data_IF_354687351463
#
_entry.id   IF_354687351463
#
_cell.length_a   1.000
_cell.length_b   1.000
_cell.length_c   1.000
_cell.angle_alpha   90.00
_cell.angle_beta   90.00
_cell.angle_gamma   90.00
#
_symmetry.space_group_name_H-M   'P 1'
#
loop_
_entity.id
_entity.type
_entity.pdbx_description
1 polymer ?
#
# COMPACT_ATOMS: atom_id res chain seq x y z
N UNK A 1 40.36 -18.66 47.74
CA UNK A 1 41.40 -18.53 49.05
C UNK A 1 40.53 -17.39 49.73
N UNK A 2 40.77 -18.56 51.15
CA UNK A 2 41.17 -17.63 52.73
C UNK A 2 39.99 -17.00 52.29
N UNK A 3 38.82 -17.19 53.05
CA UNK A 3 38.47 -17.03 54.64
C UNK A 3 38.16 -15.26 55.76
N UNK A 4 37.81 -14.80 56.48
CA UNK A 4 37.19 -15.77 57.75
C UNK A 4 36.15 -15.18 58.25
N UNK A 5 35.36 -15.17 59.29
CA UNK A 5 35.37 -15.14 60.28
C UNK A 5 34.90 -13.98 61.22
N UNK A 6 33.80 -13.53 62.12
CA UNK A 6 33.63 -13.90 63.41
C UNK A 6 33.81 -12.96 64.14
N UNK A 7 33.08 -12.45 65.09
CA UNK A 7 32.50 -13.09 66.60
C UNK A 7 31.62 -11.93 67.50
N UNK A 8 30.83 -12.44 67.46
CA UNK A 8 30.16 -12.39 69.21
C UNK A 8 30.38 -11.13 69.92
N UNK A 9 29.06 -10.61 70.72
CA UNK A 9 28.73 -9.85 71.66
C UNK A 9 27.91 -9.84 72.53
N UNK A 10 27.61 -10.74 73.34
CA UNK A 10 26.40 -11.15 74.41
C UNK A 10 26.47 -9.51 75.25
N UNK A 11 25.01 -9.15 75.60
CA UNK A 11 24.87 -8.51 76.82
C UNK A 11 23.08 -8.53 77.19
N UNK A 12 22.70 -9.27 78.17
CA UNK A 12 21.39 -9.64 78.73
C UNK A 12 21.23 -8.15 79.76
N UNK A 13 19.91 -8.07 79.71
CA UNK A 13 19.34 -7.16 80.53
C UNK A 13 17.94 -7.17 80.76
N UNK A 14 17.52 -8.19 81.45
CA UNK A 14 16.17 -8.18 82.07
C UNK A 14 15.43 -6.73 82.23
N UNK A 15 14.02 -6.49 81.52
CA UNK A 15 13.23 -5.59 82.49
C UNK A 15 11.85 -6.20 81.67
N UNK A 16 10.91 -6.21 82.82
CA UNK A 16 9.43 -6.89 83.28
C UNK A 16 8.76 -5.74 83.07
N UNK A 17 8.01 -5.22 81.88
CA UNK A 17 6.99 -4.30 81.78
C UNK A 17 6.17 -4.65 81.19
N UNK A 18 4.70 -4.99 81.42
CA UNK A 18 3.31 -5.07 81.88
C UNK A 18 2.84 -4.47 80.75
N UNK A 19 1.96 -5.27 79.98
CA UNK A 19 0.55 -4.29 79.66
C UNK A 19 -0.01 -3.73 78.47
N UNK A 20 -0.85 -4.63 78.07
CA UNK A 20 -1.91 -3.82 77.10
C UNK A 20 -1.98 -4.43 75.57
N UNK A 21 -2.60 -5.32 75.08
CA UNK A 21 -2.81 -5.14 73.68
C UNK A 21 -3.51 -4.11 73.19
N UNK A 22 -3.05 -3.97 71.86
CA UNK A 22 -4.14 -2.83 70.85
C UNK A 22 -4.03 -3.27 69.43
N UNK A 23 -4.79 -4.21 69.43
CA UNK A 23 -5.21 -5.21 68.10
C UNK A 23 -5.15 -3.97 67.29
N UNK A 24 -4.25 -3.87 66.17
CA UNK A 24 -4.03 -2.85 65.13
C UNK A 24 -5.05 -3.17 64.23
N UNK A 25 -6.63 -3.02 64.63
CA UNK A 25 -7.74 -2.99 63.47
C UNK A 25 -7.45 -2.23 62.28
N UNK A 26 -6.52 -2.79 61.55
CA UNK A 26 -6.56 -2.01 60.25
C UNK A 26 -8.49 -1.75 59.48
N UNK A 27 -8.70 -0.36 60.22
CA UNK A 27 -9.54 -0.33 59.50
C UNK A 27 -9.58 0.68 58.23
N UNK A 28 -10.03 -0.22 56.86
CA UNK A 28 -9.63 0.53 55.73
C UNK A 28 -10.67 1.40 55.85
N UNK A 29 -10.25 2.50 55.94
CA UNK A 29 -11.47 3.76 55.96
C UNK A 29 -12.55 4.02 54.97
N UNK A 30 -13.80 3.61 55.30
CA UNK A 30 -14.71 4.05 53.92
C UNK A 30 -14.72 5.33 54.54
N UNK A 31 -14.26 5.89 53.12
CA UNK A 31 -14.54 7.38 53.19
C UNK A 31 -16.25 7.36 52.94
N UNK A 32 -16.39 7.96 53.85
CA UNK A 32 -18.05 8.33 53.48
C UNK A 32 -18.28 9.71 52.89
N UNK A 33 -18.91 9.79 51.95
CA UNK A 33 -18.98 10.84 51.24
C UNK A 33 -20.15 11.32 51.41
N UNK A 34 -20.61 12.69 52.01
CA UNK A 34 -21.99 12.90 52.44
C UNK A 34 -22.55 13.07 51.29
N UNK A 35 -23.99 12.26 52.01
CA UNK A 35 -25.25 12.29 50.44
C UNK A 35 -25.11 13.26 49.81
N UNK A 36 -24.90 14.47 50.13
CA UNK A 36 -25.63 15.58 48.72
C UNK A 36 -24.39 15.45 47.90
N UNK A 37 -23.20 14.96 48.34
CA UNK A 37 -21.91 14.97 47.49
C UNK A 37 -21.91 13.37 46.71
N UNK A 38 -22.34 12.16 46.76
CA UNK A 38 -23.07 11.51 46.31
C UNK A 38 -24.02 11.36 45.05
N UNK A 39 -24.96 11.92 45.32
CA UNK A 39 -26.01 12.30 44.33
C UNK A 39 -25.42 13.65 43.22
N UNK A 40 -24.93 14.69 43.42
CA UNK A 40 -23.78 15.69 42.72
C UNK A 40 -23.10 14.27 41.74
N UNK A 41 -22.23 13.33 42.20
CA UNK A 41 -21.29 12.26 41.48
C UNK A 41 -22.13 11.48 40.78
N UNK A 42 -23.35 10.81 41.45
CA UNK A 42 -24.42 10.31 40.58
C UNK A 42 -24.67 10.84 39.75
N UNK A 43 -24.98 12.21 39.51
CA UNK A 43 -25.83 13.24 38.63
C UNK A 43 -24.95 13.53 37.33
N UNK A 44 -23.76 13.42 38.06
CA UNK A 44 -22.37 14.27 36.76
C UNK A 44 -22.26 12.40 35.69
N UNK A 45 -22.54 11.39 36.95
CA UNK A 45 -21.83 10.43 36.00
C UNK A 45 -22.81 9.70 34.78
N UNK A 46 -24.24 9.87 35.50
CA UNK A 46 -25.64 9.75 34.80
C UNK A 46 -25.23 10.77 33.01
N UNK A 47 -24.75 11.96 33.02
CA UNK A 47 -24.40 12.74 32.36
C UNK A 47 -23.82 12.27 31.40
N UNK A 48 -22.51 11.81 32.19
CA UNK A 48 -21.63 11.47 30.87
C UNK A 48 -21.80 10.29 30.69
N UNK A 49 -22.65 9.52 30.97
CA UNK A 49 -22.78 8.10 30.43
C UNK A 49 -23.85 8.44 29.02
N UNK A 50 -25.09 9.05 29.70
CA UNK A 50 -25.90 9.42 28.51
C UNK A 50 -24.84 10.02 27.35
N UNK A 51 -24.24 10.64 27.48
CA UNK A 51 -23.49 11.61 26.37
C UNK A 51 -22.45 10.51 25.70
N UNK A 52 -22.02 9.56 25.99
CA UNK A 52 -21.29 8.60 25.42
C UNK A 52 -22.54 7.84 25.29
N UNK A 53 -22.98 7.60 25.24
CA UNK A 53 -24.30 6.73 24.66
C UNK A 53 -24.99 7.43 23.30
N UNK A 54 -25.20 8.81 23.26
CA UNK A 54 -25.34 9.77 22.19
C UNK A 54 -24.52 9.46 21.31
N UNK A 55 -23.25 9.78 21.45
CA UNK A 55 -21.89 9.21 20.50
C UNK A 55 -21.73 7.83 20.07
N UNK A 56 -22.09 7.13 20.58
CA UNK A 56 -22.16 6.11 20.47
C UNK A 56 -23.30 5.67 18.90
N UNK A 57 -24.30 6.27 19.29
CA UNK A 57 -25.89 6.43 18.61
C UNK A 57 -25.44 7.22 17.13
N UNK A 58 -24.23 8.38 17.40
CA UNK A 58 -23.99 9.07 16.26
C UNK A 58 -23.08 8.21 15.08
N UNK A 59 -22.41 7.63 16.16
CA UNK A 59 -21.38 7.00 15.54
C UNK A 59 -22.19 5.19 14.09
N UNK A 60 -22.88 5.29 15.44
CA UNK A 60 -23.32 3.80 14.48
C UNK A 60 -24.41 4.25 13.18
N UNK A 61 -24.98 5.20 13.52
CA UNK A 61 -25.94 6.12 12.58
C UNK A 61 -25.20 6.14 11.06
N UNK A 62 -23.81 6.77 11.44
CA UNK A 62 -22.37 6.86 10.28
C UNK A 62 -21.82 5.77 9.71
N UNK A 63 -22.09 4.74 10.68
CA UNK A 63 -21.96 3.46 9.70
C UNK A 63 -22.38 2.67 9.03
N UNK A 64 -23.67 3.23 9.70
CA UNK A 64 -25.10 2.57 9.03
C UNK A 64 -24.98 2.96 7.41
N UNK A 65 -25.46 4.54 7.79
CA UNK A 65 -25.89 4.92 6.44
C UNK A 65 -24.76 4.92 5.49
N UNK A 66 -23.53 4.97 5.99
CA UNK A 66 -22.32 4.85 4.81
C UNK A 66 -22.09 3.80 4.37
N UNK A 67 -22.26 2.69 4.87
CA UNK A 67 -21.94 1.50 4.22
C UNK A 67 -22.11 0.79 2.96
N UNK A 68 -23.76 1.54 2.85
CA UNK A 68 -23.90 1.35 1.01
C UNK A 68 -23.22 2.07 0.40
N UNK A 69 -23.03 3.57 0.51
CA UNK A 69 -21.59 4.17 -0.02
C UNK A 69 -20.78 3.50 -0.26
N UNK A 70 -19.90 3.54 0.74
CA UNK A 70 -18.85 2.83 0.58
C UNK A 70 -18.54 1.75 0.25
N UNK A 71 -19.30 0.32 -0.27
CA UNK A 71 -19.57 -0.59 -0.86
C UNK A 71 -19.57 -0.28 -2.39
N UNK A 72 -20.66 1.07 -2.86
CA UNK A 72 -20.35 1.36 -4.22
C UNK A 72 -19.24 1.51 -4.58
N UNK A 73 -18.84 2.65 -3.48
CA UNK A 73 -17.27 3.31 -4.50
C UNK A 73 -15.96 2.15 -4.34
N UNK A 74 -16.29 1.44 -3.42
CA UNK A 74 -15.46 0.20 -3.31
C UNK A 74 -15.68 -0.86 -4.75
N UNK A 75 -17.19 -1.35 -4.87
CA UNK A 75 -17.09 -2.02 -5.99
C UNK A 75 -17.10 -1.20 -7.39
N UNK A 76 -17.52 -0.04 -7.77
CA UNK A 76 -16.68 1.10 -8.67
C UNK A 76 -15.63 1.06 -8.94
N UNK A 77 -14.51 1.51 -7.85
CA UNK A 77 -13.20 0.79 -8.02
C UNK A 77 -12.53 0.10 -8.44
N UNK A 78 -13.21 -1.20 -8.08
CA UNK A 78 -12.66 -2.44 -8.51
C UNK A 78 -13.06 -2.74 -9.81
N UNK A 79 -14.43 -2.26 -10.34
CA UNK A 79 -14.99 -2.27 -11.51
C UNK A 79 -14.36 -1.80 -12.62
N UNK A 80 -13.70 -0.29 -11.87
CA UNK A 80 -12.80 0.59 -13.05
C UNK A 80 -11.85 -0.51 -13.40
N UNK A 81 -11.03 -1.01 -12.32
CA UNK A 81 -10.04 -1.58 -12.38
C UNK A 81 -9.71 -2.98 -12.93
N UNK A 82 -11.16 -3.79 -12.98
CA UNK A 82 -11.26 -4.79 -13.84
C UNK A 82 -11.24 -4.96 -15.19
N UNK A 83 -12.48 -3.49 -15.27
CA UNK A 83 -12.82 -2.89 -16.66
C UNK A 83 -12.19 -2.78 -17.82
N UNK A 84 -11.28 -2.41 -17.44
CA UNK A 84 -10.07 -2.05 -18.16
C UNK A 84 -9.16 -3.45 -19.15
N UNK A 85 -9.15 -4.45 -18.72
CA UNK A 85 -8.52 -5.49 -18.76
C UNK A 85 -9.14 -6.56 -19.95
N UNK A 86 -8.32 -5.54 -21.07
CA UNK A 86 -8.86 -6.95 -22.26
C UNK A 86 -8.26 -8.10 -22.94
N UNK A 87 -8.88 -9.48 -22.13
CA UNK A 87 -7.57 -10.80 -22.15
C UNK A 87 -7.39 -10.39 -23.58
N UNK A 88 -5.65 -10.44 -23.94
CA UNK A 88 -5.36 -10.48 -25.50
C UNK A 88 -5.46 -11.88 -25.90
N UNK A 89 -6.15 -12.03 -27.03
CA UNK A 89 -6.59 -13.22 -27.37
C UNK A 89 -4.55 -13.76 -28.13
N UNK A 90 -4.44 -14.90 -27.78
CA UNK A 90 -3.64 -15.35 -28.67
C UNK A 90 -4.27 -16.74 -29.81
N UNK A 91 -3.21 -15.70 -30.86
CA UNK A 91 -3.94 -16.55 -31.75
C UNK A 91 -2.68 -18.08 -32.09
N UNK A 92 -3.57 -19.23 -32.48
CA UNK A 92 -2.93 -20.48 -33.04
C UNK A 92 -1.62 -20.30 -33.54
N UNK A 93 -0.64 -21.57 -33.51
CA UNK A 93 0.58 -21.89 -33.84
C UNK A 93 0.63 -22.07 -35.15
N UNK A 94 0.80 -22.17 -36.89
CA UNK A 94 0.73 -22.61 -37.72
C UNK A 94 2.35 -23.21 -38.18
N UNK A 95 2.31 -24.41 -38.17
CA UNK A 95 3.08 -25.18 -38.70
C UNK A 95 3.29 -26.37 -39.75
N UNK A 96 4.43 -26.11 -40.75
CA UNK A 96 4.41 -27.42 -41.35
C UNK A 96 4.07 -29.18 -41.09
N UNK A 97 3.83 -29.44 -42.14
CA UNK A 97 4.61 -31.18 -41.56
C UNK A 97 5.65 -31.39 -41.01
N UNK A 98 6.79 -30.71 -41.24
CA UNK A 98 7.67 -30.78 -40.14
C UNK A 98 7.80 -30.56 -38.79
N UNK A 99 6.71 -29.74 -38.13
CA UNK A 99 6.46 -29.40 -36.92
C UNK A 99 7.53 -27.71 -37.34
N UNK A 100 7.83 -27.26 -38.17
CA UNK A 100 8.14 -25.71 -38.31
C UNK A 100 7.59 -24.86 -38.50
N UNK A 101 7.41 -24.12 -37.04
CA UNK A 101 6.78 -22.85 -37.03
C UNK A 101 6.62 -21.86 -38.14
N UNK A 102 5.47 -21.62 -39.06
CA UNK A 102 5.53 -20.40 -39.68
C UNK A 102 5.14 -19.40 -39.71
N UNK A 103 4.26 -19.55 -38.63
CA UNK A 103 3.59 -18.33 -37.80
C UNK A 103 3.25 -18.59 -36.49
N UNK A 104 3.85 -17.83 -35.73
CA UNK A 104 3.16 -17.82 -34.45
C UNK A 104 3.02 -16.61 -33.61
N UNK A 105 2.15 -16.26 -32.22
CA UNK A 105 2.75 -15.21 -31.50
C UNK A 105 2.98 -15.03 -30.68
N UNK A 106 3.92 -13.98 -30.62
CA UNK A 106 4.88 -13.97 -29.54
C UNK A 106 4.20 -12.73 -28.47
N UNK A 107 4.25 -12.72 -27.18
CA UNK A 107 3.90 -12.04 -26.01
C UNK A 107 4.82 -10.73 -25.84
N UNK A 108 3.91 -9.62 -26.27
CA UNK A 108 4.62 -8.01 -26.03
C UNK A 108 3.79 -7.23 -25.00
N UNK A 109 4.21 -6.19 -24.38
CA UNK A 109 3.94 -5.47 -23.59
C UNK A 109 3.81 -4.09 -24.17
N UNK A 110 2.70 -3.04 -23.83
CA UNK A 110 2.41 -1.92 -23.82
C UNK A 110 2.48 -1.07 -23.07
N UNK A 111 3.22 0.15 -22.93
CA UNK A 111 3.43 1.20 -21.57
C UNK A 111 2.68 1.49 -21.44
N UNK A 112 1.58 1.65 -20.57
CA UNK A 112 0.31 2.38 -19.89
C UNK A 112 1.27 3.57 -18.97
N UNK A 113 0.69 4.81 -19.08
CA UNK A 113 0.71 5.57 -17.98
C UNK A 113 -0.96 6.04 -17.54
N UNK A 114 -0.28 6.15 -16.03
CA UNK A 114 -1.74 7.11 -15.50
C UNK A 114 -1.15 8.48 -15.03
N UNK A 115 -1.52 9.17 -15.91
CA UNK A 115 -1.34 10.85 -15.93
C UNK A 115 -1.75 11.51 -14.44
N UNK A 116 -2.72 10.91 -14.26
CA UNK A 116 -4.01 11.18 -12.52
C UNK A 116 -3.11 11.20 -11.39
N UNK A 117 -2.58 9.74 -11.45
CA UNK A 117 -1.81 9.35 -10.57
C UNK A 117 -0.52 10.16 -10.27
N UNK A 118 0.31 10.34 -11.34
CA UNK A 118 1.43 10.47 -10.97
C UNK A 118 0.92 12.47 -10.72
N UNK A 119 0.34 13.05 -11.48
CA UNK A 119 -0.06 14.59 -10.60
C UNK A 119 -0.99 14.37 -9.59
N UNK A 120 -1.24 13.81 -8.90
CA UNK A 120 -1.58 13.65 -7.28
C UNK A 120 -0.71 14.22 -6.34
N UNK A 121 0.53 14.09 -6.67
CA UNK A 121 1.80 14.68 -6.11
C UNK A 121 2.81 14.85 -7.52
N UNK A 122 2.71 15.74 -8.24
CA UNK A 122 3.69 16.20 -8.79
C UNK A 122 5.63 16.10 -8.46
N UNK A 123 5.44 16.35 -7.16
CA UNK A 123 6.39 16.73 -6.61
C UNK A 123 7.52 15.54 -6.01
N UNK A 124 6.51 14.58 -6.06
CA UNK A 124 6.89 13.15 -5.49
C UNK A 124 7.28 12.31 -6.73
N UNK A 125 6.26 12.02 -7.54
CA UNK A 125 5.87 10.74 -9.10
C UNK A 125 6.19 11.50 -9.59
N UNK A 126 6.29 12.90 -10.70
CA UNK A 126 6.32 13.31 -12.05
C UNK A 126 8.43 12.81 -12.12
N UNK A 127 9.03 13.42 -11.40
CA UNK A 127 10.46 13.63 -11.83
C UNK A 127 10.96 11.80 -11.44
N UNK A 128 10.54 10.85 -10.66
CA UNK A 128 11.31 10.13 -10.56
C UNK A 128 10.53 9.15 -11.56
N UNK A 129 9.40 9.09 -12.08
CA UNK A 129 8.68 8.37 -13.08
C UNK A 129 9.68 8.64 -14.51
N UNK A 130 9.52 10.25 -14.62
CA UNK A 130 10.20 10.23 -16.25
C UNK A 130 11.77 10.01 -16.33
N UNK A 131 12.40 10.31 -15.04
CA UNK A 131 13.46 9.81 -14.89
C UNK A 131 13.88 8.58 -15.51
N UNK A 132 12.80 7.05 -14.55
CA UNK A 132 12.95 6.07 -14.84
C UNK A 132 12.87 5.50 -16.54
N UNK A 133 11.57 6.01 -16.79
CA UNK A 133 11.11 5.97 -18.30
C UNK A 133 12.14 6.27 -19.30
N UNK A 134 12.79 7.39 -18.94
CA UNK A 134 14.17 7.78 -19.77
C UNK A 134 15.04 6.58 -19.87
N UNK A 135 15.73 6.72 -18.68
CA UNK A 135 16.37 5.81 -18.44
C UNK A 135 15.91 4.17 -18.90
N UNK A 136 15.29 3.97 -18.86
CA UNK A 136 14.71 2.09 -19.55
C UNK A 136 14.53 2.35 -20.99
N UNK A 137 14.30 3.29 -21.63
CA UNK A 137 14.06 3.02 -22.76
C UNK A 137 14.32 4.06 -23.96
N UNK A 138 14.86 4.85 -23.29
CA UNK A 138 15.74 6.40 -23.79
C UNK A 138 14.69 7.14 -24.46
N UNK A 139 13.21 7.55 -23.65
CA UNK A 139 12.13 8.16 -24.30
C UNK A 139 12.49 9.91 -23.99
N UNK A 140 12.10 10.63 -24.66
CA UNK A 140 12.25 12.04 -24.48
C UNK A 140 11.51 12.88 -22.83
N UNK A 141 12.34 13.12 -22.03
CA UNK A 141 11.97 13.74 -21.37
C UNK A 141 10.54 14.94 -21.52
N UNK A 142 10.76 15.85 -22.11
CA UNK A 142 9.88 17.16 -22.59
C UNK A 142 9.04 16.53 -23.10
N UNK A 143 8.82 15.26 -24.24
CA UNK A 143 7.56 14.95 -24.75
C UNK A 143 6.49 13.84 -23.41
N UNK A 144 7.53 13.53 -22.67
CA UNK A 144 6.48 12.71 -21.92
C UNK A 144 6.07 13.70 -20.90
N UNK A 145 6.66 14.69 -20.00
CA UNK A 145 6.25 15.85 -19.49
C UNK A 145 4.92 16.58 -19.36
N UNK A 146 5.23 16.96 -21.34
CA UNK A 146 4.01 17.53 -21.84
C UNK A 146 3.02 17.19 -21.74
N UNK A 147 3.15 15.69 -22.23
CA UNK A 147 1.99 14.61 -22.54
C UNK A 147 1.39 14.50 -21.05
N UNK A 148 1.84 14.46 -20.08
CA UNK A 148 1.62 14.11 -18.44
C UNK A 148 0.43 15.10 -18.29
N UNK A 149 1.13 16.60 -18.25
CA UNK A 149 0.72 17.74 -17.77
C UNK A 149 -0.99 17.97 -18.69
N UNK A 150 -0.79 17.36 -20.46
CA UNK A 150 -1.82 17.78 -21.28
C UNK A 150 -3.39 16.90 -20.29
N UNK A 151 -2.62 15.70 -20.16
CA UNK A 151 -3.64 14.37 -19.64
C UNK A 151 -3.58 14.37 -18.63
N UNK A 152 -3.90 15.20 -17.80
CA UNK A 152 -3.52 14.96 -16.39
C UNK A 152 -4.92 14.52 -15.49
N UNK A 153 -5.89 14.49 -15.98
CA UNK A 153 -7.06 13.82 -15.57
C UNK A 153 -7.44 12.78 -16.21
N UNK A 154 -6.68 12.41 -17.13
CA UNK A 154 -6.58 10.86 -17.71
C UNK A 154 -5.90 9.80 -16.73
N UNK A 155 -6.93 8.41 -16.43
CA UNK A 155 -6.45 7.59 -15.74
C UNK A 155 -5.32 6.28 -16.40
N UNK A 156 -5.76 6.67 -18.29
CA UNK A 156 -5.51 5.57 -19.36
C UNK A 156 -4.73 6.71 -20.61
N UNK A 157 -3.07 5.90 -20.36
CA UNK A 157 -2.53 6.60 -21.42
C UNK A 157 -1.72 6.21 -22.23
N UNK A 158 -1.83 4.84 -23.28
CA UNK A 158 -1.06 4.40 -23.95
C UNK A 158 -0.18 5.45 -25.32
N UNK A 159 1.00 5.17 -24.18
CA UNK A 159 1.76 5.76 -25.20
C UNK A 159 2.65 5.19 -25.77
N UNK A 160 2.77 5.65 -27.40
CA UNK A 160 2.98 5.48 -28.67
C UNK A 160 3.97 4.80 -28.70
N UNK A 161 5.33 5.51 -28.44
CA UNK A 161 6.53 4.57 -28.75
C UNK A 161 6.89 3.78 -27.53
N UNK A 162 5.83 3.68 -26.40
CA UNK A 162 6.22 2.19 -25.60
C UNK A 162 5.33 1.11 -26.19
N UNK A 163 5.27 0.77 -27.71
CA UNK A 163 4.19 -0.59 -27.84
C UNK A 163 5.28 -1.45 -28.34
N UNK A 164 4.63 -2.81 -27.80
CA UNK A 164 5.12 -3.90 -28.36
C UNK A 164 6.67 -4.33 -27.84
N UNK A 165 7.01 -3.57 -26.77
CA UNK A 165 8.22 -3.78 -25.80
C UNK A 165 8.50 -4.95 -25.32
N UNK A 166 9.44 -5.60 -25.32
CA UNK A 166 10.35 -7.25 -25.07
C UNK A 166 9.48 -7.27 -23.44
N UNK A 167 9.77 -8.57 -22.88
CA UNK A 167 10.03 -8.91 -21.51
C UNK A 167 10.95 -8.54 -21.30
N UNK A 168 11.85 -8.34 -21.54
CA UNK A 168 13.63 -7.99 -21.12
C UNK A 168 13.15 -6.70 -20.65
N UNK A 169 12.87 -5.52 -21.50
CA UNK A 169 12.83 -4.37 -21.31
C UNK A 169 11.76 -4.13 -20.71
N UNK A 170 10.46 -4.29 -20.20
CA UNK A 170 9.18 -4.64 -19.17
C UNK A 170 10.11 -5.03 -17.37
N UNK A 171 10.93 -6.33 -17.66
CA UNK A 171 11.36 -6.57 -16.53
C UNK A 171 12.39 -5.62 -16.03
N UNK A 172 13.43 -4.97 -17.21
CA UNK A 172 14.49 -3.87 -16.64
C UNK A 172 14.25 -2.36 -15.97
N UNK A 173 12.91 -2.33 -16.24
CA UNK A 173 11.99 -0.85 -16.19
C UNK A 173 11.76 -1.53 -14.93
N UNK A 174 11.20 -2.68 -14.70
CA UNK A 174 10.39 -3.29 -13.17
C UNK A 174 11.71 -2.94 -12.02
N UNK A 175 12.81 -3.62 -12.33
CA UNK A 175 13.70 -3.74 -11.47
C UNK A 175 14.21 -2.56 -11.75
N UNK A 176 14.54 -1.56 -11.78
CA UNK A 176 14.79 -0.50 -11.62
C UNK A 176 14.10 1.05 -11.37
N UNK A 177 12.76 0.49 -11.45
CA UNK A 177 11.77 1.10 -10.23
C UNK A 177 11.42 0.80 -9.42
N UNK A 178 11.68 -0.62 -8.71
CA UNK A 178 11.82 -1.35 -7.47
C UNK A 178 13.27 -0.71 -6.96
N UNK A 179 14.30 -1.04 -7.51
CA UNK A 179 15.46 -0.43 -6.92
C UNK A 179 15.36 0.98 -6.37
N UNK A 180 14.71 2.19 -7.15
CA UNK A 180 14.29 3.57 -6.94
C UNK A 180 13.45 3.79 -5.88
N UNK A 181 12.75 2.82 -6.10
CA UNK A 181 11.41 2.79 -4.96
C UNK A 181 11.94 2.44 -3.15
N UNK A 182 12.77 1.07 -3.57
CA UNK A 182 13.60 1.33 -2.30
C UNK A 182 14.22 1.47 -1.90
N UNK A 183 15.18 2.70 -2.50
CA UNK A 183 16.04 3.56 -2.16
C UNK A 183 15.68 4.79 -1.52
N UNK A 184 14.60 4.96 -2.13
CA UNK A 184 13.67 6.53 -1.45
C UNK A 184 12.98 6.09 0.03
N UNK A 185 12.47 4.58 -0.11
CA UNK A 185 11.97 4.24 1.55
C UNK A 185 13.46 4.02 2.65
N UNK A 186 14.42 3.75 2.07
CA UNK A 186 15.58 3.81 3.07
C UNK A 186 15.91 5.29 3.59
N UNK A 187 15.71 6.21 2.66
CA UNK A 187 16.15 7.47 3.02
C UNK A 187 15.15 8.13 3.81
N UNK A 188 14.27 8.17 5.02
CA UNK A 188 13.58 8.23 5.96
C UNK A 188 13.65 9.38 6.50
N UNK A 189 14.69 10.06 7.11
CA UNK A 189 15.07 11.17 7.46
C UNK A 189 15.01 12.71 6.67
N UNK A 190 15.09 12.39 5.48
CA UNK A 190 14.61 13.51 4.24
C UNK A 190 13.05 13.99 4.54
N UNK A 191 12.67 14.82 4.83
CA UNK A 191 10.85 15.32 4.94
C UNK A 191 10.92 15.61 3.38
N UNK A 192 11.54 15.53 2.80
CA UNK A 192 11.19 16.67 1.77
C UNK A 192 10.53 15.61 0.46
N UNK A 193 10.75 14.22 0.60
CA UNK A 193 10.77 13.54 -0.70
C UNK A 193 10.47 12.01 -0.39
N UNK A 194 9.51 11.51 -0.09
CA UNK A 194 9.10 10.20 -0.41
C UNK A 194 8.81 9.99 -2.46
N UNK A 195 9.78 10.34 -2.86
CA UNK A 195 9.77 10.18 -3.99
C UNK A 195 9.03 8.62 -4.36
N UNK A 196 8.58 8.57 -5.59
CA UNK A 196 8.46 7.02 -6.03
C UNK A 196 7.95 7.07 -7.64
N UNK A 197 8.24 5.95 -8.01
CA UNK A 197 8.02 5.98 -9.37
C UNK A 197 6.52 4.76 -9.24
N UNK A 198 5.69 5.86 -9.75
CA UNK A 198 4.16 5.45 -9.60
C UNK A 198 3.81 5.61 -10.75
N UNK A 199 2.09 4.84 -11.25
CA UNK A 199 1.45 5.61 -12.27
C UNK A 199 2.17 4.31 -13.62
N UNK A 200 2.35 3.65 -13.64
CA UNK A 200 3.08 3.19 -14.63
C UNK A 200 3.03 1.67 -15.06
N UNK A 201 2.28 0.86 -15.79
CA UNK A 201 1.90 -0.38 -15.43
C UNK A 201 2.27 -0.79 -17.08
N UNK A 202 2.12 -2.02 -17.97
CA UNK A 202 1.96 -3.16 -18.82
C UNK A 202 0.94 -3.84 -19.14
N UNK A 203 0.44 -3.83 -20.25
CA UNK A 203 -0.81 -3.85 -20.56
C UNK A 203 -0.03 -5.23 -21.59
N UNK A 204 -0.82 -6.51 -21.67
CA UNK A 204 0.17 -7.47 -22.28
C UNK A 204 -0.63 -7.41 -23.79
N UNK A 205 0.31 -8.00 -24.82
CA UNK A 205 -0.28 -8.16 -26.10
C UNK A 205 0.33 -9.34 -27.00
N UNK A 206 -0.57 -9.98 -27.95
CA UNK A 206 0.72 -10.83 -28.87
C UNK A 206 0.38 -10.38 -30.19
N UNK A 207 1.92 -9.96 -30.72
CA UNK A 207 2.26 -9.57 -31.88
C UNK A 207 2.46 -11.21 -32.48
N UNK A 208 1.56 -11.04 -34.08
CA UNK A 208 1.74 -12.35 -34.98
C UNK A 208 3.48 -12.03 -35.75
N UNK A 209 3.53 -13.25 -35.45
CA UNK A 209 5.79 -13.41 -36.52
C UNK A 209 5.29 -14.63 -37.50
N UNK A 210 5.64 -13.89 -38.35
CA UNK A 210 5.92 -14.91 -39.59
C UNK A 210 7.80 -15.06 -40.03
N UNK A 211 7.99 -15.95 -39.32
CA UNK A 211 9.81 -16.05 -39.31
C UNK A 211 10.55 -16.58 -40.43
N UNK A 212 9.61 -16.88 -41.46
CA UNK A 212 10.12 -16.52 -42.65
C UNK A 212 9.20 -15.71 -43.72
N UNK A 213 9.34 -14.49 -43.33
CA UNK A 213 8.67 -13.48 -43.93
C UNK A 213 7.41 -13.61 -44.90
N UNK A 214 7.45 -13.81 -46.20
CA UNK A 214 6.62 -13.36 -47.05
C UNK A 214 6.45 -15.40 -47.61
N UNK A 215 7.11 -16.05 -47.03
CA UNK A 215 6.86 -17.90 -47.33
C UNK A 215 5.96 -18.05 -47.38
N UNK A 216 4.90 -18.58 -47.82
CA UNK A 216 3.36 -18.98 -48.14
C UNK A 216 2.41 -18.18 -47.43
N UNK A 217 2.73 -16.45 -47.76
CA UNK A 217 1.46 -15.59 -47.78
C UNK A 217 0.52 -16.35 -48.25
N UNK A 218 0.47 -16.67 -49.39
CA UNK A 218 -1.41 -16.77 -49.98
C UNK A 218 -1.43 -18.01 -49.43
N UNK A 219 -1.34 -18.70 -48.87
CA UNK A 219 -1.94 -20.11 -47.99
C UNK A 219 -2.36 -19.32 -46.66
N UNK A 220 -0.88 -18.85 -45.61
CA UNK A 220 -1.30 -18.45 -44.05
C UNK A 220 -1.70 -17.40 -44.09
N UNK A 221 -2.13 -16.16 -45.14
CA UNK A 221 -2.53 -15.04 -44.82
C UNK A 221 -1.52 -13.89 -44.26
N UNK A 222 -1.99 -12.51 -43.76
CA UNK A 222 -1.42 -11.67 -43.20
C UNK A 222 -2.35 -10.99 -41.82
N UNK A 223 -2.38 -10.51 -40.94
CA UNK A 223 -2.40 -9.44 -39.98
C UNK A 223 -1.88 -8.76 -40.20
N UNK A 224 -2.88 -7.10 -40.16
CA UNK A 224 -2.61 -5.36 -40.32
C UNK A 224 -1.98 -6.03 -38.81
N UNK A 225 -1.55 -5.09 -38.09
CA UNK A 225 -0.97 -4.47 -36.83
C UNK A 225 -1.67 -3.23 -36.91
#
# INVERSE_FOLDING_TARGET
>A
MKTSRNTNGNGRSQGKGNGNGRDGHNQKGKYFYPKYLQEKLAITVLVITLALFALIMVLYRIIRDNNEQYKKIVLTQRQQEYESRVIPYRRGDIVDRNGTYLATSEKVYNLIIDPRQIMSAPERYLEPTIETLVASFGFDAGELRTMIEEKKDSAYLRYSKGRQLTYDQRTAFEQLAKEKNDAYIKNKDEVEGRKRVKGVWFEDEYKRIYPYNSMACSVIGFTSS
#
